data_IF_415155549712
#
_entry.id   IF_415155549712
#
_cell.length_a   1.000
_cell.length_b   1.000
_cell.length_c   1.000
_cell.angle_alpha   90.00
_cell.angle_beta   90.00
_cell.angle_gamma   90.00
#
_symmetry.space_group_name_H-M   'P 1'
#
loop_
_entity.id
_entity.type
_entity.pdbx_description
1 polymer ?
#
# COMPACT_ATOMS: atom_id res chain seq x y z
N UNK A 1 11.18 10.91 -19.97
CA UNK A 1 12.05 10.15 -19.39
C UNK A 1 13.41 10.86 -18.51
N UNK A 2 14.41 10.89 -19.63
CA UNK A 2 15.89 11.18 -19.39
C UNK A 2 15.82 12.49 -18.58
N UNK A 3 15.26 13.50 -18.75
CA UNK A 3 15.37 14.45 -18.41
C UNK A 3 14.64 14.33 -16.99
N UNK A 4 13.27 13.35 -16.65
CA UNK A 4 13.06 13.10 -15.54
C UNK A 4 13.90 12.41 -14.26
N UNK A 5 14.70 11.43 -15.02
CA UNK A 5 15.79 10.71 -14.57
C UNK A 5 16.64 11.37 -14.22
N UNK A 6 17.49 12.88 -14.65
CA UNK A 6 18.44 13.45 -14.34
C UNK A 6 17.92 14.04 -13.19
N UNK A 7 17.18 14.82 -13.61
CA UNK A 7 16.26 16.15 -12.53
C UNK A 7 15.90 15.13 -11.01
N UNK A 8 16.17 13.91 -10.80
CA UNK A 8 16.13 13.59 -9.08
C UNK A 8 16.99 12.53 -8.88
N UNK A 9 17.91 12.68 -9.75
CA UNK A 9 19.50 11.64 -9.53
C UNK A 9 20.02 13.01 -8.35
N UNK A 10 21.24 12.10 -8.08
CA UNK A 10 22.36 12.38 -7.12
C UNK A 10 23.52 12.66 -8.60
N UNK A 11 23.48 12.94 -9.65
CA UNK A 11 24.29 13.02 -10.56
C UNK A 11 24.94 14.57 -10.28
N UNK A 12 26.44 14.47 -10.74
CA UNK A 12 27.24 15.40 -10.68
C UNK A 12 26.80 16.74 -11.22
N UNK A 13 26.67 16.42 -12.51
CA UNK A 13 26.63 16.93 -13.76
C UNK A 13 25.07 17.84 -13.82
N UNK A 14 24.25 16.92 -12.95
CA UNK A 14 22.72 17.44 -12.86
C UNK A 14 22.08 18.78 -13.52
N UNK A 15 22.84 19.68 -12.46
CA UNK A 15 22.48 21.52 -12.44
C UNK A 15 22.98 21.70 -14.46
N UNK A 16 24.00 21.09 -14.63
CA UNK A 16 24.52 21.44 -15.97
C UNK A 16 23.67 20.87 -17.10
N UNK A 17 23.07 19.61 -16.83
CA UNK A 17 21.84 19.05 -17.95
C UNK A 17 20.61 20.02 -17.93
N UNK A 18 20.48 20.53 -16.40
CA UNK A 18 18.86 21.09 -16.51
C UNK A 18 18.97 22.59 -16.83
N UNK A 19 19.94 23.19 -17.38
CA UNK A 19 20.18 24.36 -18.20
C UNK A 19 19.90 24.51 -19.47
N UNK A 20 19.81 22.86 -20.26
CA UNK A 20 19.04 23.14 -21.12
C UNK A 20 18.41 21.25 -22.01
N UNK A 21 17.99 20.97 -21.01
CA UNK A 21 17.27 19.94 -20.82
C UNK A 21 17.08 19.82 -22.48
N UNK A 22 16.65 18.05 -22.53
CA UNK A 22 16.57 17.63 -24.35
C UNK A 22 15.56 17.81 -24.62
N UNK A 23 14.07 17.91 -24.16
CA UNK A 23 12.88 18.06 -24.25
C UNK A 23 12.93 19.43 -24.74
N UNK A 24 13.89 20.80 -24.37
CA UNK A 24 13.96 22.02 -24.69
C UNK A 24 14.58 21.94 -25.43
N UNK A 25 15.64 21.44 -25.64
CA UNK A 25 16.66 21.51 -26.94
C UNK A 25 15.84 20.89 -28.31
N UNK A 26 15.56 19.40 -28.09
CA UNK A 26 15.13 18.92 -29.21
C UNK A 26 13.19 19.29 -29.56
N UNK A 27 12.41 19.86 -28.72
CA UNK A 27 10.59 19.98 -28.77
C UNK A 27 10.33 21.04 -28.22
N UNK A 28 11.27 22.25 -28.13
CA UNK A 28 10.96 23.55 -27.22
C UNK A 28 9.98 23.06 -26.31
N UNK A 29 9.67 22.23 -25.37
CA UNK A 29 8.54 22.10 -25.12
C UNK A 29 8.62 22.33 -23.30
N UNK A 30 8.66 23.05 -22.38
CA UNK A 30 9.24 22.73 -21.26
C UNK A 30 7.67 22.02 -20.30
N UNK A 31 6.49 21.79 -20.95
CA UNK A 31 5.70 21.15 -20.36
C UNK A 31 5.53 19.41 -21.13
N UNK A 32 6.36 18.94 -21.32
CA UNK A 32 6.71 17.44 -21.85
C UNK A 32 6.30 16.53 -20.51
N UNK A 33 6.39 16.98 -19.29
CA UNK A 33 5.85 16.39 -18.40
C UNK A 33 3.97 15.64 -18.19
N UNK A 34 3.85 16.89 -18.56
CA UNK A 34 1.84 17.01 -18.86
C UNK A 34 1.47 16.43 -19.92
N UNK A 35 1.87 16.89 -21.20
CA UNK A 35 1.82 16.69 -22.87
C UNK A 35 2.11 15.30 -23.00
N UNK A 36 2.81 14.57 -22.25
CA UNK A 36 3.12 13.13 -22.09
C UNK A 36 1.96 12.38 -22.26
N UNK A 37 0.51 12.47 -20.69
CA UNK A 37 -0.52 11.16 -21.05
C UNK A 37 -1.44 12.38 -21.87
N UNK A 38 -1.58 13.50 -22.57
CA UNK A 38 -2.28 14.30 -23.41
C UNK A 38 -1.97 13.28 -24.99
N UNK A 39 -0.85 13.09 -25.12
CA UNK A 39 -0.44 12.08 -26.22
C UNK A 39 -0.62 10.94 -26.03
N UNK A 40 -0.70 10.04 -24.92
CA UNK A 40 -1.44 8.78 -24.45
C UNK A 40 -3.02 8.77 -24.68
N UNK A 41 -3.49 9.68 -24.38
CA UNK A 41 -4.87 9.60 -24.67
C UNK A 41 -5.38 9.96 -26.10
N UNK A 42 -4.86 10.87 -26.59
CA UNK A 42 -4.70 10.59 -28.45
C UNK A 42 -4.49 9.18 -29.00
N UNK A 43 -3.61 8.49 -28.38
CA UNK A 43 -3.32 7.23 -29.26
C UNK A 43 -4.05 6.17 -28.59
N UNK A 44 -4.68 6.51 -27.41
CA UNK A 44 -5.19 5.20 -26.87
C UNK A 44 -7.12 5.15 -27.75
N UNK A 45 -7.20 6.22 -28.80
CA UNK A 45 -7.95 6.21 -29.23
C UNK A 45 -8.08 5.29 -30.91
N UNK A 46 -6.81 5.56 -31.27
CA UNK A 46 -6.53 5.25 -32.59
C UNK A 46 -5.66 3.68 -32.61
N UNK A 47 -6.56 2.83 -32.82
CA UNK A 47 -5.77 1.19 -32.66
C UNK A 47 -4.81 0.74 -33.45
N UNK A 48 -4.93 1.66 -34.64
CA UNK A 48 -3.71 1.64 -35.48
C UNK A 48 -2.36 2.28 -34.86
N UNK A 49 -2.50 2.94 -33.74
CA UNK A 49 -0.91 3.28 -33.06
C UNK A 49 -0.48 2.18 -32.30
N UNK A 50 -0.99 1.14 -31.72
CA UNK A 50 -1.03 0.32 -30.48
C UNK A 50 0.68 0.15 -30.63
N UNK A 51 1.20 0.08 -31.21
CA UNK A 51 3.01 0.34 -31.00
C UNK A 51 3.91 1.33 -30.44
N UNK A 52 2.75 2.64 -30.85
CA UNK A 52 2.79 3.74 -30.22
C UNK A 52 2.68 3.69 -28.64
N UNK A 53 1.93 3.28 -28.47
CA UNK A 53 1.49 3.50 -27.01
C UNK A 53 2.33 2.07 -26.13
N UNK A 54 2.73 1.21 -26.63
CA UNK A 54 3.70 0.14 -26.22
C UNK A 54 4.97 1.27 -25.89
N UNK A 55 5.81 2.19 -26.67
CA UNK A 55 6.56 2.84 -26.14
C UNK A 55 6.41 3.51 -25.13
N UNK A 56 5.24 4.41 -24.72
CA UNK A 56 5.06 5.08 -24.15
C UNK A 56 4.54 4.42 -22.38
N UNK A 57 4.02 2.76 -22.90
CA UNK A 57 3.68 2.17 -21.40
C UNK A 57 5.47 1.70 -21.04
N UNK A 58 6.29 1.15 -21.52
CA UNK A 58 7.94 1.32 -21.69
C UNK A 58 8.51 2.32 -20.73
N UNK A 59 8.57 3.88 -21.34
CA UNK A 59 8.93 4.95 -20.86
C UNK A 59 8.04 4.68 -18.81
N UNK A 60 6.76 4.77 -19.04
CA UNK A 60 5.99 4.25 -17.17
C UNK A 60 6.88 3.20 -16.36
N UNK A 61 6.74 2.21 -17.27
CA UNK A 61 7.49 1.00 -16.74
C UNK A 61 9.08 1.39 -16.20
N UNK A 62 9.89 2.35 -17.02
CA UNK A 62 10.90 2.74 -16.47
C UNK A 62 10.94 3.78 -15.38
N UNK A 63 9.85 4.11 -14.82
CA UNK A 63 9.60 4.82 -13.84
C UNK A 63 9.62 6.53 -13.86
N UNK A 64 8.90 6.72 -15.55
CA UNK A 64 8.46 8.09 -15.75
C UNK A 64 7.22 8.18 -15.08
N UNK A 65 6.77 9.19 -14.08
CA UNK A 65 5.90 9.86 -13.15
C UNK A 65 5.20 10.83 -13.90
N UNK A 66 5.99 12.24 -14.59
CA UNK A 66 5.52 13.31 -14.97
C UNK A 66 4.55 13.66 -13.93
N UNK A 67 3.25 13.69 -14.51
CA UNK A 67 2.21 14.68 -13.41
C UNK A 67 1.56 14.02 -12.21
N UNK A 68 2.11 12.54 -12.84
CA UNK A 68 1.28 11.90 -11.19
C UNK A 68 2.57 11.80 -10.22
N UNK A 69 3.39 12.02 -10.31
CA UNK A 69 4.47 12.45 -8.71
C UNK A 69 3.32 13.28 -8.03
N UNK A 70 2.52 14.04 -8.40
CA UNK A 70 1.91 15.10 -7.06
C UNK A 70 0.70 14.10 -7.07
N UNK A 71 -0.14 13.76 -7.81
CA UNK A 71 -1.08 12.81 -7.45
C UNK A 71 -1.17 11.65 -6.50
N UNK A 72 0.39 10.89 -7.25
CA UNK A 72 0.58 9.96 -6.31
C UNK A 72 0.87 8.59 -6.76
N UNK A 73 1.51 7.26 -6.12
CA UNK A 73 2.08 5.69 -7.06
C UNK A 73 0.60 5.31 -7.11
N UNK A 74 -0.16 5.29 -6.51
CA UNK A 74 -1.40 4.45 -6.30
C UNK A 74 -2.47 4.58 -7.58
N UNK A 75 -2.29 6.37 -8.01
CA UNK A 75 -3.20 6.40 -9.61
C UNK A 75 -2.40 6.03 -10.44
N UNK A 76 -0.62 6.55 -10.70
CA UNK A 76 0.13 5.61 -11.34
C UNK A 76 0.36 4.35 -11.60
N UNK A 77 0.04 3.83 -10.69
CA UNK A 77 -0.30 2.48 -10.82
C UNK A 77 -1.82 1.29 -11.57
N UNK A 78 -2.67 2.73 -11.49
CA UNK A 78 -4.28 2.31 -11.79
C UNK A 78 -4.23 2.46 -13.39
N UNK A 79 -3.20 3.90 -13.63
CA UNK A 79 -3.36 4.33 -14.81
C UNK A 79 -2.45 3.25 -15.81
N UNK A 80 -1.22 3.04 -15.08
CA UNK A 80 -0.46 2.05 -16.08
C UNK A 80 -1.18 0.86 -16.34
N UNK A 81 -1.75 -0.09 -15.42
CA UNK A 81 -2.87 -1.34 -15.40
C UNK A 81 -3.66 -0.88 -16.35
N UNK A 82 -4.52 0.06 -16.60
CA UNK A 82 -5.54 -0.03 -17.68
C UNK A 82 -4.62 0.23 -19.17
N UNK A 83 -3.76 0.88 -19.25
CA UNK A 83 -2.56 0.61 -20.67
C UNK A 83 -1.75 -0.83 -20.82
N UNK A 84 -2.06 -1.63 -19.81
CA UNK A 84 -1.54 -2.77 -20.06
C UNK A 84 -2.42 -3.70 -20.14
N UNK A 85 -3.62 -3.45 -19.79
CA UNK A 85 -4.84 -4.61 -20.27
C UNK A 85 -5.49 -3.93 -21.52
N UNK A 86 -5.46 -2.47 -21.87
CA UNK A 86 -5.68 -2.46 -23.54
C UNK A 86 -4.52 -3.18 -24.79
N UNK A 87 -3.36 -2.94 -24.15
CA UNK A 87 -2.28 -3.90 -24.97
C UNK A 87 -2.14 -5.05 -25.01
N UNK A 88 -2.97 -5.88 -24.34
CA UNK A 88 -3.32 -6.77 -24.06
C UNK A 88 -1.91 -8.22 -24.06
N UNK A 89 -1.19 -7.35 -23.08
CA UNK A 89 0.17 -7.81 -22.69
C UNK A 89 -0.09 -9.46 -22.01
N UNK A 90 0.14 -10.92 -22.54
CA UNK A 90 -0.50 -12.18 -21.53
C UNK A 90 0.79 -12.31 -20.96
N UNK A 91 0.53 -12.16 -19.81
CA UNK A 91 1.75 -12.56 -18.48
C UNK A 91 1.64 -13.99 -18.92
N UNK A 92 2.72 -14.46 -19.92
CA UNK A 92 3.10 -16.38 -19.65
C UNK A 92 3.12 -16.37 -17.77
N UNK A 93 2.50 -17.45 -17.61
CA UNK A 93 2.18 -17.92 -16.00
C UNK A 93 3.51 -18.74 -16.17
N UNK A 94 4.23 -18.64 -17.08
CA UNK A 94 5.83 -19.37 -16.98
C UNK A 94 6.50 -18.35 -18.03
N UNK A 95 7.55 -17.81 -16.97
CA UNK A 95 8.33 -16.81 -17.33
C UNK A 95 9.69 -17.42 -18.21
N UNK A 96 9.94 -18.41 -18.21
CA UNK A 96 10.76 -19.96 -19.00
C UNK A 96 10.03 -21.32 -18.55
N UNK A 97 10.28 -22.21 -20.08
CA UNK A 97 9.74 -23.30 -20.06
C UNK A 97 9.73 -24.10 -18.66
N UNK A 98 10.85 -24.13 -18.00
CA UNK A 98 11.14 -24.58 -16.91
C UNK A 98 11.04 -23.50 -15.89
N UNK A 99 10.60 -22.63 -15.59
CA UNK A 99 10.20 -21.96 -14.41
C UNK A 99 9.27 -22.97 -13.55
N UNK A 100 9.84 -23.91 -12.71
CA UNK A 100 8.78 -24.44 -11.65
C UNK A 100 9.07 -23.19 -10.83
N UNK A 101 8.01 -22.81 -10.02
CA UNK A 101 8.21 -21.73 -9.33
C UNK A 101 8.65 -22.67 -8.11
N UNK A 102 9.89 -22.31 -7.78
CA UNK A 102 10.46 -22.42 -6.48
C UNK A 102 9.77 -21.90 -5.32
N UNK A 103 9.61 -23.06 -4.55
CA UNK A 103 8.19 -23.24 -3.90
C UNK A 103 8.82 -22.34 -2.23
N UNK A 104 9.56 -20.74 -2.99
CA UNK A 104 9.46 -20.14 -1.73
C UNK A 104 8.05 -19.19 -1.09
N UNK A 105 7.76 -20.82 -0.25
CA UNK A 105 6.65 -20.64 0.73
C UNK A 105 7.69 -19.40 1.34
N UNK A 106 6.75 -18.38 0.86
CA UNK A 106 6.71 -16.71 1.67
C UNK A 106 5.86 -17.57 2.43
N UNK A 107 6.61 -17.91 3.96
CA UNK A 107 6.18 -18.12 5.54
C UNK A 107 5.97 -16.65 6.14
N UNK A 108 5.00 -16.38 5.75
CA UNK A 108 4.34 -14.90 6.14
C UNK A 108 4.73 -15.41 7.73
N UNK A 109 5.42 -14.58 8.06
CA UNK A 109 6.14 -14.23 9.19
C UNK A 109 5.16 -13.82 9.94
N UNK A 110 3.92 -14.30 10.37
CA UNK A 110 3.21 -14.26 11.59
C UNK A 110 3.71 -13.70 12.84
N UNK A 111 4.94 -12.45 13.04
CA UNK A 111 5.37 -12.49 14.25
C UNK A 111 4.63 -11.90 15.53
N UNK A 112 3.76 -12.54 15.74
CA UNK A 112 3.06 -12.28 17.66
C UNK A 112 3.83 -13.73 18.06
N UNK A 113 4.65 -13.34 18.77
CA UNK A 113 4.77 -14.42 19.31
C UNK A 113 3.42 -15.20 19.96
N UNK A 114 3.31 -16.46 20.08
CA UNK A 114 2.60 -16.86 20.38
C UNK A 114 2.31 -16.85 22.53
N UNK A 115 3.31 -16.43 22.59
CA UNK A 115 3.54 -16.20 24.15
C UNK A 115 2.63 -14.51 24.67
N UNK A 116 2.27 -14.23 23.91
CA UNK A 116 1.83 -13.25 23.86
C UNK A 116 0.07 -13.11 23.92
N UNK A 117 -0.49 -13.74 23.01
CA UNK A 117 -1.70 -14.41 23.03
C UNK A 117 -2.09 -15.66 24.11
N UNK A 118 -1.55 -16.08 24.31
CA UNK A 118 -1.29 -17.04 26.19
C UNK A 118 -1.52 -15.86 27.38
N UNK A 119 -0.70 -14.36 27.55
CA UNK A 119 -0.65 -13.94 28.54
C UNK A 119 -1.76 -12.89 28.35
N UNK A 120 -2.56 -12.50 26.82
CA UNK A 120 -3.56 -11.86 26.94
C UNK A 120 -4.49 -12.49 27.75
N UNK A 121 -5.21 -14.20 27.68
CA UNK A 121 -6.29 -15.03 28.34
C UNK A 121 -5.67 -15.02 29.41
N UNK A 122 -4.54 -15.15 30.14
CA UNK A 122 -4.56 -15.06 31.29
C UNK A 122 -4.86 -13.62 32.14
N UNK A 123 -4.17 -12.64 31.47
CA UNK A 123 -4.91 -10.94 32.05
C UNK A 123 -6.31 -11.06 31.98
N UNK A 124 -7.33 -11.44 31.04
CA UNK A 124 -8.54 -11.44 30.71
C UNK A 124 -9.58 -12.50 32.41
N UNK A 125 -8.95 -13.49 32.36
CA UNK A 125 -9.12 -14.84 33.04
C UNK A 125 -8.62 -13.95 35.15
N UNK A 126 -7.74 -12.86 34.85
CA UNK A 126 -7.51 -12.89 36.32
C UNK A 126 -8.30 -11.45 36.78
N UNK A 127 -8.83 -10.58 35.38
CA UNK A 127 -9.60 -9.59 36.07
C UNK A 127 -11.00 -10.26 36.19
N UNK A 128 -11.21 -10.89 35.24
CA UNK A 128 -12.57 -11.86 35.61
C UNK A 128 -12.75 -12.30 37.33
N UNK A 129 -11.89 -13.12 37.47
CA UNK A 129 -11.91 -13.64 39.06
C UNK A 129 -11.68 -12.13 40.10
N UNK A 130 -10.50 -11.29 39.91
CA UNK A 130 -10.83 -10.43 40.70
C UNK A 130 -12.69 -9.45 40.89
N UNK A 131 -13.17 -9.57 39.82
CA UNK A 131 -14.55 -8.50 39.97
C UNK A 131 -15.65 -9.94 40.25
N UNK A 132 -15.29 -11.32 40.15
CA UNK A 132 -16.26 -12.53 40.80
C UNK A 132 -15.57 -12.52 42.27
N UNK A 133 -14.41 -12.18 42.40
CA UNK A 133 -14.65 -12.16 44.26
C UNK A 133 -15.20 -10.62 45.00
N UNK A 134 -15.02 -9.60 44.20
CA UNK A 134 -16.09 -8.15 45.01
C UNK A 134 -16.88 -8.51 44.68
N UNK A 135 -17.80 -9.31 43.69
CA UNK A 135 -19.28 -9.42 43.88
C UNK A 135 -19.95 -10.17 45.19
N UNK A 136 -18.99 -11.29 44.96
CA UNK A 136 -19.48 -12.22 45.99
C UNK A 136 -18.91 -11.33 47.51
N UNK A 137 -17.76 -10.45 47.72
CA UNK A 137 -17.75 -9.91 49.02
C UNK A 137 -19.14 -9.25 49.17
N UNK A 138 -19.31 -8.26 48.06
CA UNK A 138 -20.15 -7.34 48.36
C UNK A 138 -21.73 -8.04 48.16
N UNK A 139 -22.29 -9.38 47.23
CA UNK A 139 -22.92 -9.54 48.09
C UNK A 139 -23.31 -10.40 49.74
N UNK A 140 -22.34 -10.83 49.75
CA UNK A 140 -22.44 -11.55 51.57
C UNK A 140 -22.74 -10.03 52.14
N UNK A 141 -21.31 -8.94 52.08
CA UNK A 141 -21.72 -7.67 53.44
C UNK A 141 -23.51 -7.43 53.23
N UNK A 142 -23.47 -7.17 51.71
CA UNK A 142 -25.67 -6.67 51.84
C UNK A 142 -26.28 -7.77 52.36
N UNK A 143 -25.98 -9.11 52.39
CA UNK A 143 -26.88 -9.69 53.11
C UNK A 143 -26.69 -10.18 54.98
N UNK A 144 -25.13 -9.95 54.75
CA UNK A 144 -25.12 -9.33 56.47
C UNK A 144 -26.23 -7.96 57.08
N UNK A 145 -25.37 -7.44 56.35
CA UNK A 145 -26.74 -6.06 56.84
C UNK A 145 -28.06 -6.15 56.54
N UNK A 146 -28.41 -6.66 55.67
CA UNK A 146 -29.76 -6.86 55.54
C UNK A 146 -30.32 -8.01 57.21
N UNK A 147 -29.79 -8.82 57.39
CA UNK A 147 -29.37 -9.74 58.64
C UNK A 147 -29.67 -8.83 60.17
N UNK A 148 -28.17 -7.97 59.43
CA UNK A 148 -28.32 -7.43 61.04
C UNK A 148 -29.45 -5.82 61.37
N UNK A 149 -30.17 -5.75 59.65
CA UNK A 149 -31.17 -4.75 59.95
C UNK A 149 -32.47 -5.49 60.51
N UNK A 150 -32.56 -6.82 60.17
CA UNK A 150 -33.97 -7.35 60.52
C UNK A 150 -33.78 -7.80 61.80
N UNK A 151 -32.30 -8.11 62.17
CA UNK A 151 -32.22 -8.16 64.07
C UNK A 151 -32.19 -7.27 64.49
N UNK A 152 -32.01 -6.28 64.18
CA UNK A 152 -32.34 -4.96 64.92
C UNK A 152 -34.02 -4.19 64.57
N UNK A 153 -35.14 -4.64 63.86
CA UNK A 153 -36.25 -4.38 63.56
C UNK A 153 -37.32 -5.28 63.99
N UNK A 154 -36.39 -6.15 64.69
CA UNK A 154 -37.46 -7.12 65.71
C UNK A 154 -38.53 -7.90 65.53
N UNK A 155 -38.64 -9.03 65.47
CA UNK A 155 -39.15 -10.29 65.79
C UNK A 155 -38.23 -11.25 66.34
#
# INVERSE_FOLDING_TARGET
>A
LVDETVLYSNWSLRNVWLNNPLVVEYFNDALAGEMFFDRIERIRTDNKKLHLLEVYYMCLMFGFEGRYKILGPEELKAYINGIREQLGFKVSDKLSPHSEPQKIAMKKRSMIPKWLVYASYGFVALVAIIIFIVLKVKMVSLANMLADGISRVGL
#
